data_IF_361287299240
#
_entry.id   IF_361287299240
#
_cell.length_a   1.000
_cell.length_b   1.000
_cell.length_c   1.000
_cell.angle_alpha   90.00
_cell.angle_beta   90.00
_cell.angle_gamma   90.00
#
_symmetry.space_group_name_H-M   'P 1'
#
loop_
_entity.id
_entity.type
_entity.pdbx_description
1 polymer ?
#
# COMPACT_ATOMS: atom_id res chain seq x y z
N UNK A 1 -12.25 4.53 -18.98
CA UNK A 1 -12.06 5.58 -17.18
C UNK A 1 -11.16 5.28 -17.00
N UNK A 2 -10.49 6.07 -16.38
CA UNK A 2 -9.31 6.06 -15.46
C UNK A 2 -9.52 6.34 -13.99
N UNK A 3 -8.79 5.69 -13.08
CA UNK A 3 -8.52 6.19 -11.82
C UNK A 3 -8.86 7.39 -11.33
N UNK A 4 -8.60 8.34 -12.16
CA UNK A 4 -8.60 9.86 -11.85
C UNK A 4 -9.99 10.34 -11.59
N UNK A 5 -10.96 9.38 -12.28
CA UNK A 5 -12.12 9.37 -12.11
C UNK A 5 -13.30 9.03 -10.84
N UNK A 6 -12.77 8.43 -10.08
CA UNK A 6 -13.28 7.51 -9.21
C UNK A 6 -13.02 8.47 -7.89
N UNK A 7 -14.80 8.58 -7.68
CA UNK A 7 -15.34 9.11 -6.02
C UNK A 7 -14.73 8.65 -4.84
N UNK A 8 -14.52 9.23 -3.77
CA UNK A 8 -14.06 8.96 -2.49
C UNK A 8 -14.85 7.62 -1.64
N UNK A 9 -15.67 7.28 -2.49
CA UNK A 9 -16.40 6.70 -2.00
C UNK A 9 -15.71 4.65 -2.51
N UNK A 10 -15.76 4.99 -3.85
CA UNK A 10 -15.10 3.79 -4.80
C UNK A 10 -13.27 3.72 -4.20
N UNK A 11 -13.03 5.34 -3.87
CA UNK A 11 -11.39 4.59 -3.71
C UNK A 11 -11.60 3.67 -2.36
N UNK A 12 -12.34 4.37 -1.07
CA UNK A 12 -12.20 3.33 0.13
C UNK A 12 -12.76 1.71 -0.33
N UNK A 13 -13.56 1.71 -1.16
CA UNK A 13 -13.93 0.71 -1.51
C UNK A 13 -12.90 -0.46 -2.23
N UNK A 14 -12.24 0.57 -3.23
CA UNK A 14 -10.97 -0.06 -4.00
C UNK A 14 -10.02 -0.88 -2.86
N UNK A 15 -9.90 0.25 -1.66
CA UNK A 15 -9.12 -0.26 -0.97
C UNK A 15 -9.23 -1.66 0.14
N UNK A 16 -10.69 -1.50 0.37
CA UNK A 16 -11.48 -2.67 0.77
C UNK A 16 -10.95 -4.07 -0.40
N UNK A 17 -10.90 -4.22 -1.57
CA UNK A 17 -10.49 -4.82 -2.07
C UNK A 17 -9.51 -5.70 -2.29
N UNK A 18 -8.25 -5.33 -1.33
CA UNK A 18 -7.29 -6.22 -1.06
C UNK A 18 -7.41 -7.21 0.12
N UNK A 19 -8.73 -7.18 0.42
CA UNK A 19 -9.02 -8.41 0.92
C UNK A 19 -9.65 -9.29 1.00
N UNK A 20 -10.11 -9.10 -0.74
CA UNK A 20 -10.80 -10.46 -1.52
C UNK A 20 -9.30 -11.23 -1.80
N UNK A 21 -10.08 -12.49 -1.97
CA UNK A 21 -9.14 -13.59 -2.60
C UNK A 21 -9.64 -13.24 -3.91
N UNK A 22 -8.76 -13.24 -4.52
CA UNK A 22 -8.16 -12.83 -6.18
C UNK A 22 -7.56 -14.31 -7.26
N UNK A 23 -8.02 -14.14 -8.54
CA UNK A 23 -7.27 -15.50 -8.91
C UNK A 23 -6.74 -14.23 -10.54
N UNK A 24 -5.72 -14.73 -10.71
CA UNK A 24 -4.90 -14.47 -11.74
C UNK A 24 -5.73 -14.26 -12.94
N UNK A 25 -5.71 -13.43 -13.66
CA UNK A 25 -6.67 -12.89 -14.87
C UNK A 25 -7.83 -12.35 -14.66
N UNK A 26 -8.52 -12.29 -13.41
CA UNK A 26 -9.66 -12.06 -12.65
C UNK A 26 -9.51 -10.47 -13.16
N UNK A 27 -11.19 -9.96 -13.90
CA UNK A 27 -11.23 -9.28 -14.09
C UNK A 27 -11.81 -8.20 -13.07
N UNK A 28 -11.36 -7.02 -12.44
CA UNK A 28 -12.11 -6.20 -11.21
C UNK A 28 -12.61 -5.16 -11.75
N UNK A 29 -14.19 -4.85 -10.70
CA UNK A 29 -15.17 -4.30 -11.47
C UNK A 29 -15.60 -3.54 -10.04
N UNK A 30 -15.72 -2.17 -9.91
CA UNK A 30 -16.73 -1.57 -9.11
C UNK A 30 -17.71 -1.28 -9.00
N UNK A 31 -18.61 -0.88 -8.33
CA UNK A 31 -19.91 -0.63 -8.49
C UNK A 31 -20.95 -1.55 -9.18
N UNK A 32 -20.74 -2.81 -8.79
CA UNK A 32 -21.90 -3.90 -9.54
C UNK A 32 -21.50 -3.91 -11.07
N UNK A 33 -20.15 -3.61 -11.49
CA UNK A 33 -19.96 -3.88 -12.48
C UNK A 33 -19.38 -2.60 -13.52
N UNK A 34 -20.05 -1.64 -12.97
CA UNK A 34 -20.73 -0.61 -14.51
C UNK A 34 -18.76 -0.04 -14.19
N UNK A 35 -17.82 -0.28 -13.41
CA UNK A 35 -16.33 0.71 -13.26
C UNK A 35 -15.78 -0.46 -13.70
N UNK A 36 -15.31 -0.63 -15.12
CA UNK A 36 -13.84 -1.76 -15.00
C UNK A 36 -12.26 -0.54 -14.71
N UNK A 37 -11.63 -1.69 -13.68
CA UNK A 37 -10.86 -1.00 -13.23
C UNK A 37 -9.40 -1.50 -13.85
N UNK A 38 -9.58 -3.09 -14.42
CA UNK A 38 -8.43 -3.61 -14.94
C UNK A 38 -8.57 -5.24 -14.73
N UNK A 39 -7.32 -5.79 -15.19
CA UNK A 39 -7.27 -7.10 -14.44
C UNK A 39 -6.11 -7.72 -13.51
N UNK A 40 -6.17 -9.08 -12.73
CA UNK A 40 -5.28 -9.24 -11.60
C UNK A 40 -4.29 -9.77 -12.56
N UNK A 41 -3.03 -9.21 -12.86
CA UNK A 41 -1.70 -9.52 -13.19
C UNK A 41 -0.76 -10.28 -12.66
N UNK A 42 -0.63 -9.98 -10.87
CA UNK A 42 -0.06 -9.80 -10.11
C UNK A 42 -0.61 -10.21 -8.54
N UNK A 43 -0.17 -11.85 -7.74
CA UNK A 43 -0.68 -11.42 -6.48
C UNK A 43 0.36 -11.92 -5.67
N UNK A 44 1.12 -11.22 -4.86
CA UNK A 44 2.32 -11.14 -3.94
C UNK A 44 1.80 -11.35 -2.45
N UNK A 45 2.61 -12.47 -2.86
CA UNK A 45 2.64 -12.71 -1.35
C UNK A 45 4.06 -13.39 -0.35
N UNK A 46 4.46 -13.02 0.65
CA UNK A 46 5.69 -12.71 1.07
C UNK A 46 5.91 -13.44 2.48
N UNK A 47 6.93 -14.15 2.70
CA UNK A 47 7.04 -14.61 4.24
C UNK A 47 6.73 -13.84 5.55
N UNK A 48 7.00 -12.62 5.46
CA UNK A 48 7.06 -11.46 5.86
C UNK A 48 5.67 -11.05 6.42
N UNK A 49 4.40 -11.62 5.91
CA UNK A 49 3.35 -11.33 5.59
C UNK A 49 2.42 -10.45 4.40
N UNK A 50 3.91 -9.66 3.75
CA UNK A 50 3.16 -8.52 2.48
C UNK A 50 2.02 -9.15 1.66
N UNK A 51 1.04 -8.69 1.35
CA UNK A 51 0.14 -9.43 1.02
C UNK A 51 -0.61 -8.11 -0.38
N UNK A 52 -0.29 -7.84 -1.60
CA UNK A 52 -0.16 -6.93 -2.28
C UNK A 52 -1.20 -7.94 -4.04
N UNK A 53 -2.13 -7.02 -4.02
CA UNK A 53 -2.96 -7.47 -5.59
C UNK A 53 -2.35 -6.26 -5.95
N UNK A 54 -1.77 -6.90 -7.54
CA UNK A 54 -1.62 -5.69 -8.94
C UNK A 54 -2.90 -5.82 -9.44
N UNK A 55 -3.54 -4.68 -9.78
CA UNK A 55 -4.81 -4.52 -11.14
C UNK A 55 -4.06 -3.50 -11.95
N UNK A 56 -3.72 -4.18 -12.85
CA UNK A 56 -3.57 -3.58 -14.20
C UNK A 56 -4.82 -2.74 -15.18
N UNK A 57 -4.41 -2.08 -16.06
CA UNK A 57 -5.35 -1.62 -16.84
C UNK A 57 -4.35 -1.50 -18.40
N UNK A 58 -4.28 -2.14 -19.07
CA UNK A 58 -3.30 -1.92 -20.49
C UNK A 58 -3.73 -1.02 -21.27
N UNK A 59 -5.24 -0.55 -20.98
CA UNK A 59 -5.81 0.09 -22.00
C UNK A 59 -5.55 1.79 -21.40
N UNK A 60 -6.01 1.65 -20.53
CA UNK A 60 -5.36 3.30 -19.69
C UNK A 60 -3.65 3.54 -19.32
N UNK A 61 -3.26 2.46 -19.26
CA UNK A 61 -1.62 2.30 -18.74
C UNK A 61 -1.51 2.79 -17.07
N UNK A 62 -2.48 1.85 -16.38
CA UNK A 62 -2.26 2.38 -15.15
C UNK A 62 -2.55 0.88 -14.45
N UNK A 63 -1.54 0.95 -13.22
CA UNK A 63 -1.82 -0.05 -12.44
C UNK A 63 -1.81 0.17 -10.81
N UNK A 64 -3.48 -0.35 -10.46
CA UNK A 64 -3.81 -0.49 -9.06
C UNK A 64 -3.15 -1.06 -7.90
N UNK A 65 -2.27 -0.65 -7.33
CA UNK A 65 -1.36 -1.51 -5.97
C UNK A 65 -2.58 -1.89 -4.66
N UNK A 66 -2.85 -2.84 -4.64
CA UNK A 66 -4.15 -3.12 -3.13
C UNK A 66 -3.16 -3.50 -2.32
N UNK A 67 -2.52 -2.99 -1.43
CA UNK A 67 -2.26 -3.28 -0.35
C UNK A 67 -3.09 -3.57 0.88
N UNK A 68 -2.89 -4.94 0.76
CA UNK A 68 -4.06 -5.71 2.22
C UNK A 68 -3.52 -5.51 3.24
N UNK A 69 -4.47 -5.10 4.62
CA UNK A 69 -4.08 -4.63 5.90
C UNK A 69 -4.18 -5.73 6.90
N UNK A 70 -3.87 -6.25 7.81
CA UNK A 70 -4.20 -7.24 8.72
C UNK A 70 -5.92 -7.60 8.79
N UNK A 71 -6.15 -8.55 9.20
CA UNK A 71 -7.61 -9.15 9.76
C UNK A 71 -7.87 -8.98 11.20
N UNK A 72 -6.63 -8.91 12.14
CA UNK A 72 -6.36 -8.52 12.97
C UNK A 72 -7.39 -7.21 13.96
N UNK A 73 -8.15 -7.21 14.77
CA UNK A 73 -9.03 -5.99 15.12
C UNK A 73 -7.88 -5.31 16.33
N UNK A 74 -7.52 -4.11 15.83
CA UNK A 74 -6.89 -3.14 16.57
C UNK A 74 -7.75 -2.34 17.32
N UNK A 75 -7.44 -3.19 19.14
CA UNK A 75 -7.41 -2.09 20.58
C UNK A 75 -6.48 -1.35 20.96
N UNK A 76 -6.80 -0.14 21.33
CA UNK A 76 -5.99 0.65 22.33
C UNK A 76 -6.30 1.96 22.46
N UNK A 77 -5.90 2.69 23.57
CA UNK A 77 -6.55 4.15 23.95
C UNK A 77 -5.32 4.96 23.19
N UNK A 78 -5.74 6.45 23.01
CA UNK A 78 -5.25 7.31 22.09
C UNK A 78 -3.21 7.09 22.81
N UNK A 79 -3.09 7.31 23.88
CA UNK A 79 -1.70 7.49 24.37
C UNK A 79 -0.39 6.55 23.84
N UNK A 80 -1.12 5.12 23.48
CA UNK A 80 -0.61 4.28 23.22
C UNK A 80 -0.71 3.17 21.75
N UNK A 81 -1.81 3.28 20.97
CA UNK A 81 -2.47 2.52 20.30
C UNK A 81 -1.38 2.20 18.95
N UNK A 82 -0.22 3.34 18.72
CA UNK A 82 0.68 2.81 17.72
C UNK A 82 1.82 1.16 17.93
N UNK A 83 2.21 1.78 19.49
CA UNK A 83 3.35 0.75 19.48
C UNK A 83 2.35 -0.75 19.74
N UNK A 84 0.82 -0.62 20.64
CA UNK A 84 0.36 -2.09 20.54
C UNK A 84 -0.15 -2.29 18.98
N UNK A 85 -0.39 -1.56 18.55
CA UNK A 85 -0.59 -1.67 16.86
C UNK A 85 0.22 -2.35 16.39
N UNK A 86 1.67 -1.80 16.51
CA UNK A 86 3.15 -2.47 16.02
C UNK A 86 3.32 -3.85 16.62
N UNK A 87 2.93 -4.39 17.80
CA UNK A 87 2.97 -5.37 18.45
C UNK A 87 2.30 -6.41 17.62
N UNK A 88 1.30 -5.91 17.99
CA UNK A 88 -0.38 -6.88 17.52
C UNK A 88 0.20 -7.47 15.58
N UNK A 89 1.00 -6.34 15.15
CA UNK A 89 0.69 -6.98 13.51
C UNK A 89 2.07 -6.71 12.59
N UNK A 90 3.26 -6.55 13.47
CA UNK A 90 4.81 -7.05 12.94
C UNK A 90 5.18 -7.73 14.55
N UNK A 91 5.95 -9.06 14.13
CA UNK A 91 7.08 -9.63 15.20
C UNK A 91 7.64 -8.29 15.61
N UNK A 92 8.11 -7.36 15.95
CA UNK A 92 8.70 -6.35 15.97
C UNK A 92 9.07 -6.59 17.52
N UNK A 93 10.65 -6.94 17.03
CA UNK A 93 11.40 -6.58 18.56
C UNK A 93 11.56 -5.64 19.40
N UNK A 94 11.75 -5.84 20.69
CA UNK A 94 12.07 -4.22 21.53
C UNK A 94 12.30 -3.33 21.19
N UNK A 95 13.06 -3.11 19.92
CA UNK A 95 14.05 -2.58 19.53
C UNK A 95 13.68 -1.30 18.84
N UNK A 96 12.55 -1.29 17.75
CA UNK A 96 11.74 -0.10 17.53
C UNK A 96 11.07 0.59 18.42
N UNK A 97 10.40 0.19 19.48
CA UNK A 97 9.58 0.10 20.91
C UNK A 97 10.86 0.85 22.09
N UNK A 98 12.16 0.76 21.78
CA UNK A 98 12.52 1.27 22.83
C UNK A 98 13.59 2.67 22.02
N UNK A 99 13.46 2.83 21.13
CA UNK A 99 13.75 3.87 20.02
C UNK A 99 15.19 3.41 19.14
N UNK A 100 15.35 2.11 19.24
CA UNK A 100 16.37 1.41 17.95
C UNK A 100 15.66 1.44 17.02
N UNK A 101 16.12 2.10 15.69
CA UNK A 101 15.28 1.80 14.61
C UNK A 101 15.58 1.12 13.55
N UNK A 102 15.35 -0.16 14.12
CA UNK A 102 15.08 -1.15 13.27
C UNK A 102 13.71 -0.94 12.52
N UNK A 103 13.64 -1.48 10.95
CA UNK A 103 12.88 -1.29 10.39
C UNK A 103 12.03 -2.65 9.99
N UNK A 104 10.42 -2.91 9.95
CA UNK A 104 9.68 -4.32 9.96
C UNK A 104 10.10 -4.83 8.59
N UNK A 105 10.49 -5.83 8.09
CA UNK A 105 10.69 -6.78 7.38
C UNK A 105 9.70 -6.66 5.71
N UNK A 106 8.49 -6.81 6.45
CA UNK A 106 7.12 -6.26 5.64
C UNK A 106 7.15 -4.91 4.74
N UNK A 107 7.74 -4.07 5.62
CA UNK A 107 8.10 -2.53 4.63
C UNK A 107 8.85 -2.42 3.85
N UNK A 108 10.16 -2.93 4.20
CA UNK A 108 11.39 -3.36 3.24
C UNK A 108 10.48 -3.66 2.05
N UNK A 109 10.22 -5.32 2.09
CA UNK A 109 9.46 -5.60 1.08
C UNK A 109 8.44 -4.75 0.07
N UNK A 110 7.45 -4.37 0.79
CA UNK A 110 6.76 -3.38 0.38
C UNK A 110 7.45 -2.30 -0.86
N UNK A 111 8.36 -1.55 -0.55
CA UNK A 111 9.29 -0.90 -0.56
C UNK A 111 10.15 -1.74 -2.23
N UNK A 112 10.77 -2.68 -2.13
CA UNK A 112 11.20 -3.50 -2.91
C UNK A 112 10.22 -3.68 -4.14
N UNK A 113 9.47 -4.48 -3.94
CA UNK A 113 7.63 -5.03 -4.59
C UNK A 113 7.57 -3.58 -5.51
N UNK A 114 7.44 -2.20 -5.01
CA UNK A 114 6.63 -1.08 -5.49
C UNK A 114 7.63 -0.95 -6.49
N UNK A 115 8.86 -1.00 -6.23
CA UNK A 115 10.19 -0.44 -7.38
C UNK A 115 10.64 -1.55 -8.02
N UNK A 116 9.86 -2.73 -8.00
CA UNK A 116 10.54 -3.92 -9.03
C UNK A 116 8.96 -3.58 -9.89
N UNK A 117 7.94 -3.75 -9.43
CA UNK A 117 6.55 -3.43 -10.64
C UNK A 117 6.90 -2.00 -11.62
N UNK A 118 7.54 -1.11 -10.37
CA UNK A 118 7.58 0.08 -11.37
C UNK A 118 9.12 0.12 -12.80
N UNK A 119 9.80 -1.09 -12.29
CA UNK A 119 11.09 -1.56 -13.34
C UNK A 119 10.39 -2.53 -13.94
N UNK A 120 9.86 -2.82 -13.87
CA UNK A 120 8.73 -3.87 -15.01
C UNK A 120 7.53 -3.50 -15.81
N UNK A 121 7.11 -2.19 -15.40
CA UNK A 121 6.06 -1.30 -15.85
C UNK A 121 6.27 -0.05 -16.07
N UNK A 122 7.72 0.31 -17.38
CA UNK A 122 8.14 1.45 -17.11
C UNK A 122 7.77 3.03 -17.57
N UNK A 123 6.48 2.68 -18.31
CA UNK A 123 5.87 3.87 -18.88
C UNK A 123 4.23 3.98 -18.21
N UNK A 124 4.33 2.64 -16.99
CA UNK A 124 2.87 2.91 -16.19
C UNK A 124 2.67 3.46 -14.60
N UNK A 125 1.59 4.48 -15.10
CA UNK A 125 1.11 4.81 -13.64
C UNK A 125 0.82 4.41 -12.74
N UNK A 126 1.18 4.39 -11.45
CA UNK A 126 0.88 3.81 -10.41
C UNK A 126 0.13 4.30 -9.56
N UNK A 127 -1.13 3.77 -8.77
CA UNK A 127 -2.21 4.13 -8.07
C UNK A 127 -1.88 3.14 -6.88
N UNK A 128 -2.08 4.03 -5.98
CA UNK A 128 -1.80 3.17 -4.59
C UNK A 128 -2.87 2.57 -3.61
N UNK A 129 -3.35 1.75 -3.22
CA UNK A 129 -4.60 1.88 -1.99
C UNK A 129 -4.13 0.79 -1.13
N UNK A 130 -4.23 1.39 0.02
CA UNK A 130 -3.91 0.60 1.56
C UNK A 130 -4.95 1.09 2.36
N UNK A 131 -5.54 -0.10 3.76
CA UNK A 131 -6.46 -0.39 4.62
C UNK A 131 -5.52 -0.69 5.94
N UNK A 132 -5.50 -0.03 6.98
CA UNK A 132 -4.85 -0.81 8.26
C UNK A 132 -3.61 -0.79 7.94
N UNK A 133 -2.92 -1.91 7.87
CA UNK A 133 -1.56 -2.44 7.61
C UNK A 133 -0.81 -1.48 6.40
N UNK A 134 -1.90 -2.19 5.56
CA UNK A 134 -1.66 -1.93 3.97
C UNK A 134 -1.59 -0.35 3.51
N UNK A 135 -1.79 0.36 4.69
CA UNK A 135 -1.78 1.86 4.61
C UNK A 135 -0.35 2.19 5.19
N UNK A 136 0.31 1.27 5.66
CA UNK A 136 1.45 1.62 6.20
C UNK A 136 2.40 1.33 5.57
N UNK A 137 2.29 0.01 5.07
CA UNK A 137 3.55 -0.60 3.50
C UNK A 137 3.22 0.36 2.32
N UNK A 138 2.04 0.83 1.95
CA UNK A 138 2.35 2.11 0.81
C UNK A 138 2.98 3.27 1.26
N UNK A 139 2.90 4.05 2.64
CA UNK A 139 3.24 4.77 3.62
C UNK A 139 4.98 4.45 3.12
N UNK A 140 5.27 3.50 3.55
CA UNK A 140 7.07 3.37 3.73
C UNK A 140 7.30 3.20 1.87
N UNK A 141 6.62 2.76 1.42
CA UNK A 141 7.16 2.27 -0.38
C UNK A 141 6.84 3.54 -1.12
N UNK A 142 5.94 4.51 -0.22
CA UNK A 142 5.71 6.03 -0.90
C UNK A 142 7.28 6.61 -0.54
N UNK A 143 7.69 6.80 0.20
CA UNK A 143 9.18 7.24 0.89
C UNK A 143 10.22 6.70 0.38
N UNK A 144 10.44 5.68 0.20
CA UNK A 144 11.49 4.75 -0.23
C UNK A 144 11.03 4.56 -1.96
N UNK A 145 10.27 5.50 -2.55
CA UNK A 145 10.02 5.14 -4.13
C UNK A 145 11.47 5.52 -4.87
N UNK A 146 11.96 5.01 -5.78
CA UNK A 146 12.90 5.70 -6.65
C UNK A 146 12.32 5.99 -8.03
N UNK A 147 11.54 5.31 -8.07
CA UNK A 147 10.19 5.65 -9.84
C UNK A 147 9.52 6.83 -9.36
N UNK A 148 9.75 8.09 -8.77
CA UNK A 148 8.36 9.20 -8.29
C UNK A 148 7.41 9.86 -9.26
N UNK A 149 8.18 9.61 -10.71
CA UNK A 149 7.37 10.35 -11.64
C UNK A 149 6.16 9.05 -12.95
N UNK A 150 6.42 7.82 -12.29
CA UNK A 150 5.33 7.15 -12.30
C UNK A 150 4.41 6.95 -11.35
N UNK A 151 4.39 7.36 -9.95
CA UNK A 151 3.33 7.45 -9.29
C UNK A 151 2.23 8.81 -9.67
N UNK A 152 1.32 8.26 -9.41
CA UNK A 152 -0.28 8.98 -9.92
C UNK A 152 -0.68 9.33 -8.78
N UNK A 153 -1.41 8.50 -7.35
CA UNK A 153 -2.13 9.23 -6.20
C UNK A 153 -1.69 7.84 -5.64
N UNK A 154 -2.05 8.00 -4.15
CA UNK A 154 -2.32 6.99 -2.86
C UNK A 154 -3.71 7.59 -2.03
N UNK A 155 -4.26 6.49 -1.30
CA UNK A 155 -5.43 6.46 -1.36
C UNK A 155 -4.94 5.44 0.29
N UNK A 156 -4.36 6.15 1.57
CA UNK A 156 -4.61 5.47 2.41
C UNK A 156 -4.77 5.31 3.99
N UNK A 157 -6.20 4.73 4.15
CA UNK A 157 -7.07 4.63 5.09
C UNK A 157 -6.37 4.13 6.85
N UNK A 158 -6.96 4.33 7.83
CA UNK A 158 -7.23 3.77 8.99
C UNK A 158 -5.85 3.19 9.47
N UNK A 159 -4.32 3.81 8.77
CA UNK A 159 -3.64 3.77 9.44
C UNK A 159 -2.78 4.64 9.83
N UNK A 160 -1.88 3.72 11.19
CA UNK A 160 -0.45 5.31 11.93
C UNK A 160 0.52 5.64 11.04
N UNK A 161 0.40 6.99 11.35
CA UNK A 161 1.45 8.24 10.31
C UNK A 161 2.90 7.13 10.94
N UNK A 162 3.54 6.87 9.90
CA UNK A 162 4.95 6.13 10.33
C UNK A 162 6.24 7.43 9.85
N UNK A 163 6.01 8.69 9.85
CA UNK A 163 7.13 9.82 9.59
C UNK A 163 8.32 9.45 10.54
N UNK A 164 8.08 9.26 12.15
CA UNK A 164 9.10 9.09 13.00
C UNK A 164 9.91 7.79 12.35
N UNK A 165 9.38 6.78 11.44
CA UNK A 165 10.34 5.42 10.88
C UNK A 165 11.52 5.60 9.93
N UNK A 166 10.71 7.38 9.32
CA UNK A 166 11.53 7.71 8.02
C UNK A 166 13.08 8.15 8.35
N UNK A 167 13.49 7.74 7.68
CA UNK A 167 14.78 8.58 7.20
C UNK A 167 14.91 9.61 6.86
N UNK A 168 16.06 10.60 7.18
CA UNK A 168 15.68 12.11 6.70
C UNK A 168 15.48 12.54 5.00
N UNK A 169 15.94 11.46 4.08
CA UNK A 169 15.83 11.67 2.77
C UNK A 169 14.41 11.26 2.52
N UNK A 170 13.87 9.79 3.36
CA UNK A 170 12.49 9.32 3.06
C UNK A 170 11.74 10.59 3.54
N UNK A 171 12.12 11.27 4.78
CA UNK A 171 10.93 12.29 4.96
C UNK A 171 11.33 13.08 3.73
N UNK A 172 12.06 13.68 3.00
CA UNK A 172 12.18 14.85 2.14
C UNK A 172 11.68 14.39 1.14
N UNK A 173 11.66 12.95 0.46
CA UNK A 173 11.02 12.32 -0.27
C UNK A 173 9.47 12.57 -0.71
N UNK A 174 9.24 12.11 0.97
CA UNK A 174 7.42 12.16 1.12
C UNK A 174 7.16 13.42 1.04
N UNK A 175 7.58 14.20 1.50
CA UNK A 175 7.24 15.72 1.01
C UNK A 175 7.37 16.28 -0.09
N UNK A 176 7.94 15.55 -0.82
CA UNK A 176 7.71 15.85 -2.52
C UNK A 176 6.66 15.06 -3.22
N UNK A 177 6.47 14.01 -3.06
CA UNK A 177 5.22 13.32 -3.68
C UNK A 177 3.75 13.66 -2.93
N UNK A 178 3.36 14.72 -3.97
CA UNK A 178 2.02 14.98 -4.02
C UNK A 178 0.76 14.15 -4.11
N UNK A 179 0.56 13.47 -2.95
CA UNK A 179 -0.62 13.01 -3.02
C UNK A 179 -2.26 13.20 -3.35
#
# INVERSE_FOLDING_TARGET
>A
MTNNNLTDRQRVRLAQLAYQQWHLGEKVYLDRGWYYLGKVEQIIHREDALHLTVVVNRQANEASLLFRGSTGIISGGRDNWVKQWLRTNFPVGSDIITGERDIPDQLLSASKVLNELMQEYPTTKFWLYGHSLGSINAQYALADCRFPQQLAQSFLYEGPNIYWLLSAEQRKRALQIRC
#
